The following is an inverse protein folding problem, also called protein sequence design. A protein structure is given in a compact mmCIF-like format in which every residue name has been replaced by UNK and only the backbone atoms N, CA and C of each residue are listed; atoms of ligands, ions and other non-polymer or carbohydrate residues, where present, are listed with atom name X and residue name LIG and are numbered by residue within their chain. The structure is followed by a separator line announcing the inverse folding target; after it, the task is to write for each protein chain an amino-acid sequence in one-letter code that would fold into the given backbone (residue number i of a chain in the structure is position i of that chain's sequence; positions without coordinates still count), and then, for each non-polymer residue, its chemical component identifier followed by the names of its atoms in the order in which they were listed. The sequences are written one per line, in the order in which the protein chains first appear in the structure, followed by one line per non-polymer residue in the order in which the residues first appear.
data_IF_350568813122
#
_entry.id   IF_350568813122
#
_cell.length_a   1.000
_cell.length_b   1.000
_cell.length_c   1.000
_cell.angle_alpha   90.00
_cell.angle_beta   90.00
_cell.angle_gamma   90.00
#
_symmetry.space_group_name_H-M   'P 1'
#
loop_
_entity.id
_entity.type
_entity.pdbx_description
1 polymer ?
#
# COMPACT_ATOMS: atom_id res chain seq x y z
N UNK A 1 33.31 -32.52 79.33
CA UNK A 1 31.99 -32.38 79.47
C UNK A 1 31.32 -32.55 78.23
N UNK A 2 30.29 -33.22 77.74
CA UNK A 2 28.87 -33.01 76.77
C UNK A 2 29.50 -32.16 75.16
N UNK A 3 30.10 -33.05 74.55
CA UNK A 3 29.05 -33.73 73.31
C UNK A 3 27.80 -34.15 73.41
N UNK A 4 27.19 -33.72 72.31
CA UNK A 4 25.68 -34.18 71.13
C UNK A 4 26.68 -33.77 69.60
N UNK A 5 26.60 -34.39 69.23
CA UNK A 5 26.52 -35.46 68.34
C UNK A 5 25.28 -35.30 67.35
N UNK A 6 25.13 -35.54 65.76
CA UNK A 6 24.46 -36.33 64.80
C UNK A 6 25.31 -36.70 63.91
N UNK A 7 25.31 -37.70 63.63
CA UNK A 7 26.79 -38.47 62.64
C UNK A 7 25.59 -38.55 61.47
N UNK A 8 26.17 -39.48 60.00
CA UNK A 8 25.32 -38.76 58.31
C UNK A 8 25.47 -40.73 58.30
N UNK A 9 24.67 -40.70 57.36
CA UNK A 9 25.12 -41.80 56.13
C UNK A 9 24.37 -41.51 54.72
N UNK A 10 24.60 -42.42 53.47
CA UNK A 10 24.81 -41.86 52.51
C UNK A 10 23.25 -42.52 51.84
N UNK A 11 23.43 -41.95 50.43
CA UNK A 11 22.98 -43.28 49.17
C UNK A 11 23.26 -42.09 48.17
N UNK A 12 24.55 -43.47 47.02
CA UNK A 12 25.14 -43.51 45.97
C UNK A 12 24.22 -43.98 44.73
N UNK A 13 24.22 -43.44 43.69
CA UNK A 13 23.82 -44.66 42.54
C UNK A 13 23.57 -43.89 41.39
N UNK A 14 24.41 -44.00 40.53
CA UNK A 14 25.24 -44.15 39.22
C UNK A 14 24.63 -43.72 38.06
N UNK A 15 25.81 -42.89 37.41
CA UNK A 15 25.53 -42.62 36.20
C UNK A 15 24.39 -42.18 34.63
N UNK A 16 24.59 -40.95 34.12
CA UNK A 16 24.52 -41.11 32.32
C UNK A 16 23.32 -40.44 31.72
N UNK A 17 23.14 -39.99 30.42
CA UNK A 17 23.72 -38.63 30.02
C UNK A 17 22.60 -37.95 29.21
N UNK A 18 23.07 -36.47 28.71
CA UNK A 18 22.67 -35.51 28.19
C UNK A 18 20.95 -35.46 28.03
N UNK A 19 20.09 -34.42 28.36
CA UNK A 19 19.30 -34.05 27.08
C UNK A 19 19.63 -32.47 27.12
N UNK A 20 20.11 -32.28 26.28
CA UNK A 20 20.22 -30.59 25.80
C UNK A 20 18.29 -30.71 25.56
N UNK A 21 18.46 -29.07 26.53
CA UNK A 21 17.00 -28.45 26.32
C UNK A 21 17.50 -28.27 24.61
N UNK A 22 16.73 -28.52 24.18
CA UNK A 22 15.69 -27.98 22.61
C UNK A 22 14.84 -27.54 23.25
N UNK A 23 14.46 -26.32 23.13
CA UNK A 23 14.09 -24.90 23.19
C UNK A 23 13.45 -25.43 21.75
N UNK A 24 12.26 -26.26 21.51
CA UNK A 24 11.32 -26.31 20.55
C UNK A 24 11.00 -24.84 20.49
N UNK A 25 11.09 -24.38 19.36
CA UNK A 25 10.68 -23.23 18.70
C UNK A 25 9.38 -23.66 18.19
N UNK A 26 8.69 -23.66 19.38
CA UNK A 26 7.26 -23.43 18.82
C UNK A 26 7.32 -22.53 17.61
N UNK A 27 7.13 -22.39 16.52
CA UNK A 27 6.75 -21.38 15.81
C UNK A 27 4.83 -20.76 16.72
N UNK A 28 5.60 -19.68 17.19
CA UNK A 28 4.70 -18.90 17.91
C UNK A 28 3.84 -18.47 16.38
N UNK A 29 2.90 -18.14 15.71
CA UNK A 29 2.47 -17.78 14.90
C UNK A 29 2.53 -15.98 15.41
N UNK A 30 3.70 -15.48 14.59
CA UNK A 30 3.83 -13.76 14.97
C UNK A 30 2.45 -13.65 13.95
N UNK A 31 1.35 -13.67 15.27
CA UNK A 31 0.32 -13.17 14.62
C UNK A 31 0.68 -11.63 14.67
N UNK A 32 0.90 -11.50 13.43
CA UNK A 32 1.04 -10.37 12.66
C UNK A 32 0.18 -9.16 13.23
N UNK A 33 0.61 -8.29 14.27
CA UNK A 33 0.08 -7.70 15.07
C UNK A 33 -0.47 -6.13 14.30
N UNK A 34 -1.45 -6.58 13.35
CA UNK A 34 -2.44 -5.37 13.38
C UNK A 34 -1.88 -4.96 11.70
N UNK A 35 -2.10 -3.78 11.34
CA UNK A 35 -1.73 -3.31 9.76
C UNK A 35 -0.48 -2.29 9.89
N UNK A 36 0.43 -2.71 9.04
CA UNK A 36 1.52 -1.59 9.05
C UNK A 36 1.47 -0.42 8.75
N UNK A 37 1.19 0.69 9.57
CA UNK A 37 0.75 1.62 9.83
C UNK A 37 2.00 2.73 8.97
N UNK A 38 1.56 3.05 8.02
CA UNK A 38 2.06 4.23 7.13
C UNK A 38 2.80 4.92 7.65
N UNK A 39 4.13 5.01 7.69
CA UNK A 39 5.12 6.46 7.97
C UNK A 39 4.67 7.89 8.05
N UNK A 40 4.49 8.89 8.93
CA UNK A 40 4.08 9.66 8.22
C UNK A 40 5.19 10.95 7.08
N UNK A 41 6.51 10.02 7.62
CA UNK A 41 7.59 10.44 6.29
C UNK A 41 6.85 10.04 5.04
N UNK A 42 6.79 8.63 4.85
CA UNK A 42 6.40 8.34 3.51
C UNK A 42 4.76 8.79 2.78
N UNK A 43 4.18 9.07 3.92
CA UNK A 43 2.74 9.49 3.36
C UNK A 43 3.32 10.90 2.62
N UNK A 44 4.12 11.66 3.50
CA UNK A 44 4.21 13.04 2.92
C UNK A 44 5.29 12.89 1.71
N UNK A 45 6.16 11.90 1.45
CA UNK A 45 6.73 11.88 0.30
C UNK A 45 5.71 11.34 -0.78
N UNK A 46 4.64 10.65 -0.56
CA UNK A 46 3.60 10.18 -1.35
C UNK A 46 3.07 11.13 -2.05
N UNK A 47 2.62 11.98 -0.87
CA UNK A 47 1.84 13.21 -1.38
C UNK A 47 2.61 14.40 -2.00
N UNK A 48 3.70 14.59 -2.23
CA UNK A 48 4.73 15.45 -2.30
C UNK A 48 5.29 14.79 -4.02
N UNK A 49 4.94 13.59 -4.15
CA UNK A 49 5.23 12.19 -5.81
C UNK A 49 3.53 13.03 -6.80
N UNK A 50 2.56 13.08 -5.03
CA UNK A 50 1.56 12.72 -6.49
C UNK A 50 1.14 14.47 -6.72
N UNK A 51 1.56 15.59 -5.97
CA UNK A 51 1.93 16.73 -6.50
C UNK A 51 2.66 17.25 -7.89
N UNK A 52 3.40 16.60 -7.60
CA UNK A 52 4.77 16.72 -8.84
C UNK A 52 3.95 15.81 -10.21
N UNK A 53 3.46 14.60 -10.38
CA UNK A 53 2.30 13.95 -10.67
C UNK A 53 1.03 14.79 -11.87
N UNK A 54 0.81 15.46 -10.65
CA UNK A 54 -0.56 16.35 -10.77
C UNK A 54 -0.28 17.49 -11.32
N UNK A 55 1.18 17.87 -11.38
CA UNK A 55 1.59 19.24 -12.13
C UNK A 55 1.57 18.79 -13.80
N UNK A 56 2.60 17.59 -13.59
CA UNK A 56 2.80 17.08 -15.26
C UNK A 56 1.60 16.39 -15.54
N UNK A 57 0.44 16.05 -15.17
CA UNK A 57 -0.50 15.80 -15.90
C UNK A 57 -2.04 17.07 -15.74
N UNK A 58 -1.42 18.23 -15.37
CA UNK A 58 -2.55 19.31 -15.27
C UNK A 58 -1.60 20.13 -17.01
N UNK A 59 -0.14 20.16 -16.98
CA UNK A 59 0.57 20.41 -18.48
C UNK A 59 0.02 19.41 -19.52
N UNK A 60 -0.23 18.05 -19.28
CA UNK A 60 -0.50 17.06 -20.21
C UNK A 60 -1.88 17.55 -20.79
N UNK A 61 -2.88 17.61 -19.64
CA UNK A 61 -4.41 18.52 -19.72
C UNK A 61 -4.39 19.32 -20.63
N UNK A 62 -4.31 20.65 -20.47
CA UNK A 62 -3.75 21.91 -21.02
C UNK A 62 -3.44 21.81 -22.30
N UNK A 63 -2.19 20.84 -22.70
CA UNK A 63 -2.01 20.68 -24.32
C UNK A 63 -2.90 19.33 -25.14
N UNK A 64 -3.49 18.81 -24.22
CA UNK A 64 -4.09 17.89 -24.74
C UNK A 64 -5.87 18.37 -25.32
N UNK A 65 -6.54 19.41 -24.47
CA UNK A 65 -7.37 20.48 -24.43
C UNK A 65 -7.08 21.70 -25.50
N UNK A 66 -5.99 22.22 -25.62
CA UNK A 66 -5.37 22.90 -27.11
C UNK A 66 -5.21 22.57 -27.88
N UNK A 67 -5.02 20.98 -28.16
CA UNK A 67 -4.68 19.98 -29.38
C UNK A 67 -5.91 19.72 -29.86
N UNK A 68 -7.21 19.56 -29.22
CA UNK A 68 -8.29 19.39 -29.49
C UNK A 68 -9.07 20.49 -29.71
N UNK A 69 -9.06 21.70 -29.45
CA UNK A 69 -9.15 22.92 -30.17
C UNK A 69 -9.31 23.25 -31.54
N UNK A 70 -8.08 22.48 -32.08
CA UNK A 70 -7.24 22.82 -33.36
C UNK A 70 -7.83 21.63 -34.52
N UNK A 71 -8.18 20.63 -33.77
CA UNK A 71 -8.96 19.25 -34.50
C UNK A 71 -10.19 19.86 -34.66
N UNK A 72 -10.95 21.18 -34.48
CA UNK A 72 -12.26 21.83 -34.49
C UNK A 72 -13.24 21.11 -33.80
N UNK A 73 -12.94 20.23 -32.54
CA UNK A 73 -13.69 19.87 -31.26
C UNK A 73 -14.28 21.12 -30.71
N UNK A 74 -15.84 21.64 -30.28
CA UNK A 74 -16.64 22.47 -29.57
C UNK A 74 -15.19 22.27 -28.39
N UNK A 75 -15.02 23.73 -28.05
CA UNK A 75 -14.17 24.06 -26.73
C UNK A 75 -15.06 23.50 -25.38
N UNK A 76 -16.32 23.46 -25.07
CA UNK A 76 -16.75 22.35 -24.03
C UNK A 76 -16.49 21.10 -24.05
N UNK A 77 -16.61 20.36 -25.45
CA UNK A 77 -16.32 19.07 -25.11
C UNK A 77 -14.16 18.66 -25.00
N UNK A 78 -13.85 19.70 -25.71
CA UNK A 78 -12.04 20.01 -25.60
C UNK A 78 -11.72 19.78 -24.25
N UNK A 79 -12.45 20.85 -23.22
CA UNK A 79 -12.37 20.83 -21.57
C UNK A 79 -13.20 20.00 -20.93
N UNK A 80 -14.06 19.32 -21.92
CA UNK A 80 -14.69 18.16 -21.07
C UNK A 80 -13.72 17.01 -20.87
N UNK A 81 -13.09 16.85 -21.96
CA UNK A 81 -11.82 15.65 -22.29
C UNK A 81 -11.04 15.69 -21.49
N UNK A 82 -9.80 17.05 -21.28
CA UNK A 82 -9.35 17.73 -20.61
C UNK A 82 -9.10 16.90 -19.50
N UNK A 83 -10.44 17.21 -18.87
CA UNK A 83 -10.70 17.19 -17.08
C UNK A 83 -11.20 15.33 -16.38
N UNK A 84 -11.29 14.45 -17.65
CA UNK A 84 -12.05 12.89 -17.49
C UNK A 84 -10.36 12.45 -17.42
N UNK A 85 -9.29 12.91 -18.44
CA UNK A 85 -8.42 12.62 -18.78
C UNK A 85 -7.15 13.01 -17.45
N UNK A 86 -7.27 13.87 -16.74
CA UNK A 86 -6.09 14.27 -15.63
C UNK A 86 -7.00 13.48 -14.37
N UNK A 87 -8.40 13.47 -14.52
CA UNK A 87 -8.91 12.89 -13.07
C UNK A 87 -8.39 10.91 -13.01
N UNK A 88 -8.29 10.93 -14.56
CA UNK A 88 -8.25 8.96 -14.40
C UNK A 88 -6.87 9.23 -13.92
N UNK A 89 -5.89 9.66 -14.95
CA UNK A 89 -4.28 9.79 -14.29
C UNK A 89 -4.22 10.03 -13.23
N UNK A 90 -4.61 11.52 -12.46
CA UNK A 90 -4.34 11.29 -11.05
C UNK A 90 -5.10 10.17 -10.18
N UNK A 91 -5.75 9.59 -10.49
CA UNK A 91 -6.55 8.25 -10.29
C UNK A 91 -5.30 6.95 -9.87
N UNK A 92 -5.07 6.90 -10.85
CA UNK A 92 -3.66 5.70 -11.48
C UNK A 92 -2.73 6.21 -10.80
N UNK A 93 -2.08 6.95 -10.72
CA UNK A 93 -1.00 7.85 -9.93
C UNK A 93 -1.84 7.61 -8.50
N UNK A 94 -2.69 7.97 -8.13
CA UNK A 94 -2.62 7.91 -6.56
C UNK A 94 -2.72 6.26 -6.09
N UNK A 95 -3.52 5.65 -6.78
CA UNK A 95 -3.29 4.14 -6.97
C UNK A 95 -1.84 3.54 -6.49
N UNK A 96 -0.49 4.44 -7.76
CA UNK A 96 0.60 3.69 -7.89
C UNK A 96 1.28 3.91 -6.40
N UNK A 97 1.01 5.31 -6.00
CA UNK A 97 2.03 6.07 -4.89
C UNK A 97 1.20 4.91 -3.60
N UNK A 98 -0.21 5.04 -3.37
CA UNK A 98 -0.72 3.84 -2.14
C UNK A 98 0.07 2.71 -2.01
N UNK A 99 -0.10 1.55 -3.49
CA UNK A 99 0.67 0.85 -3.64
C UNK A 99 2.03 0.55 -3.40
N UNK A 100 2.63 1.77 -3.43
CA UNK A 100 4.30 2.00 -3.12
C UNK A 100 4.86 1.99 -1.93
N UNK A 101 3.89 2.83 -1.20
CA UNK A 101 3.71 3.33 0.11
C UNK A 101 3.27 2.56 1.38
N UNK A 102 2.14 1.42 0.75
CA UNK A 102 1.09 0.86 1.32
C UNK A 102 0.79 -0.29 0.70
N UNK A 103 1.53 -1.27 -0.02
CA UNK A 103 1.20 -2.61 -0.41
C UNK A 103 0.38 -3.59 -0.09
N UNK A 104 0.78 -3.87 1.22
CA UNK A 104 0.51 -4.99 2.06
C UNK A 104 -1.28 -4.86 2.16
N UNK A 105 -1.36 -3.40 2.77
CA UNK A 105 -3.08 -3.09 2.52
C UNK A 105 -3.46 -2.58 1.36
N UNK A 106 -3.53 -2.02 0.38
CA UNK A 106 -3.55 -1.13 -0.66
C UNK A 106 -3.80 -2.22 -1.44
N UNK A 107 -2.89 -3.10 -1.98
CA UNK A 107 -3.38 -3.85 -3.00
C UNK A 107 -4.73 -5.28 -2.61
N UNK A 108 -5.33 -5.21 -1.32
CA UNK A 108 -6.83 -5.69 -0.86
C UNK A 108 -7.56 -5.15 -1.66
N UNK A 109 -8.50 -5.98 -2.14
CA UNK A 109 -9.65 -5.66 -3.56
C UNK A 109 -10.42 -4.49 -2.26
N UNK A 110 -10.58 -4.77 -0.90
CA UNK A 110 -11.41 -3.80 -0.70
C UNK A 110 -11.20 -2.53 -0.95
N UNK A 111 -9.86 -2.16 -1.08
CA UNK A 111 -9.30 -0.68 -1.00
C UNK A 111 -8.94 -0.57 -2.70
N UNK A 112 -8.39 -1.66 -3.53
CA UNK A 112 -8.27 -0.95 -4.61
C UNK A 112 -9.63 -1.33 -5.75
N UNK A 113 -10.63 -1.79 -5.11
CA UNK A 113 -11.85 -2.03 -6.12
C UNK A 113 -12.44 -0.53 -6.15
N UNK A 114 -13.12 0.18 -5.16
CA UNK A 114 -13.33 1.28 -5.48
C UNK A 114 -12.77 2.38 -5.81
N UNK A 115 -11.40 2.62 -5.55
CA UNK A 115 -10.16 3.28 -6.50
C UNK A 115 -10.36 3.17 -8.04
N UNK A 116 -10.10 1.49 -8.08
CA UNK A 116 -10.19 1.42 -9.39
C UNK A 116 -11.54 1.34 -10.39
N UNK A 117 -12.37 1.03 -9.55
CA UNK A 117 -13.78 1.76 -10.34
C UNK A 117 -13.90 3.62 -10.86
N UNK A 118 -13.96 4.25 -9.95
CA UNK A 118 -13.68 5.80 -9.98
C UNK A 118 -12.86 5.73 -10.61
N UNK A 119 -11.46 5.79 -11.08
CA UNK A 119 -10.77 5.63 -12.35
C UNK A 119 -10.93 5.26 -13.47
N UNK A 120 -11.80 4.07 -13.26
CA UNK A 120 -13.03 3.72 -14.52
C UNK A 120 -13.60 4.59 -14.82
N UNK A 121 -14.14 4.74 -14.06
CA UNK A 121 -15.50 5.55 -14.36
C UNK A 121 -14.82 6.86 -15.28
N UNK A 122 -13.75 7.58 -14.60
CA UNK A 122 -13.29 8.43 -15.69
C UNK A 122 -12.98 7.88 -16.77
N UNK A 123 -12.26 7.00 -17.06
CA UNK A 123 -11.60 6.78 -17.78
C UNK A 123 -12.86 6.31 -19.11
N UNK A 124 -13.62 5.50 -18.50
CA UNK A 124 -14.77 5.55 -19.36
C UNK A 124 -15.68 6.86 -20.00
N UNK A 125 -15.75 7.72 -18.55
CA UNK A 125 -16.11 9.48 -19.60
C UNK A 125 -15.56 9.99 -20.60
N UNK A 126 -14.01 9.57 -19.78
CA UNK A 126 -12.91 9.86 -21.25
C UNK A 126 -13.35 9.88 -22.72
N UNK A 127 -13.60 8.42 -22.56
CA UNK A 127 -13.87 7.90 -23.83
C UNK A 127 -15.34 7.79 -24.43
N UNK A 128 -16.60 8.34 -23.80
CA UNK A 128 -17.33 8.76 -23.88
C UNK A 128 -17.23 10.26 -25.11
N UNK A 129 -16.23 10.70 -24.29
CA UNK A 129 -16.10 12.17 -24.41
C UNK A 129 -15.73 11.83 -26.34
N UNK A 130 -15.31 10.78 -26.86
CA UNK A 130 -14.58 10.50 -28.14
C UNK A 130 -15.78 9.73 -28.55
N UNK A 131 -16.80 8.93 -28.61
CA UNK A 131 -17.77 7.86 -28.50
C UNK A 131 -18.76 8.82 -29.12
N UNK A 132 -19.44 9.97 -28.23
CA UNK A 132 -20.53 10.74 -28.75
C UNK A 132 -20.14 11.04 -30.43
N UNK A 133 -20.51 10.35 -31.00
CA UNK A 133 -21.17 10.50 -32.56
C UNK A 133 -20.45 11.96 -33.04
N UNK A 134 -19.46 12.15 -34.11
CA UNK A 134 -19.36 12.77 -35.39
C UNK A 134 -20.88 12.88 -36.10
#
# INVERSE_FOLDING_TARGET
MTQTSSLPAPVENQAAPATSTSTLSVPTPVLDLGPKKVDSRDALVGVAVLVVLALIFFVIKNAYANWRVRERVAPSRANASGWFLFLGLLLISAMAVLAVINSGQFLTPLYLAPLAGVAGISLVAWLMTFSAKR
#
